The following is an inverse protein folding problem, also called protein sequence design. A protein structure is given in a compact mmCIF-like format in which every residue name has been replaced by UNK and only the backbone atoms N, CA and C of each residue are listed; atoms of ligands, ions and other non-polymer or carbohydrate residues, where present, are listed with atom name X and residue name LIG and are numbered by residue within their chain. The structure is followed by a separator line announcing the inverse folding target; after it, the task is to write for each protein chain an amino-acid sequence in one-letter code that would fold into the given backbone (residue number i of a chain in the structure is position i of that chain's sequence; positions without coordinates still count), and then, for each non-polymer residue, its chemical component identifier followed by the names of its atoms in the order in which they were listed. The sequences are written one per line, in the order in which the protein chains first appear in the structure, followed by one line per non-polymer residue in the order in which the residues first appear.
data_IF_848375046401
#
_entry.id   IF_848375046401
#
_cell.length_a   1.000
_cell.length_b   1.000
_cell.length_c   1.000
_cell.angle_alpha   90.00
_cell.angle_beta   90.00
_cell.angle_gamma   90.00
#
_symmetry.space_group_name_H-M   'P 1'
#
loop_
_entity.id
_entity.type
_entity.pdbx_description
1 polymer ?
#
# COMPACT_ATOMS: atom_id res chain seq x y z
N UNK A 1 -8.75 -2.09 39.71
CA UNK A 1 -9.53 -2.78 39.56
C UNK A 1 -10.59 -2.02 40.45
N UNK A 2 -10.83 -1.56 41.69
CA UNK A 2 -11.75 -0.83 42.55
C UNK A 2 -11.65 0.81 41.97
N UNK A 3 -10.48 1.38 41.89
CA UNK A 3 -10.58 2.54 41.07
C UNK A 3 -11.00 3.00 39.62
N UNK A 4 -10.66 1.96 38.88
CA UNK A 4 -11.73 1.96 37.76
C UNK A 4 -13.15 1.82 37.55
N UNK A 5 -13.82 1.12 38.65
CA UNK A 5 -15.37 0.67 38.65
C UNK A 5 -15.71 1.72 39.38
N UNK A 6 -14.85 2.95 40.05
CA UNK A 6 -15.45 3.98 40.95
C UNK A 6 -15.37 4.66 39.99
N UNK A 7 -14.33 4.92 38.73
CA UNK A 7 -14.91 6.01 37.94
C UNK A 7 -15.37 5.95 37.38
N UNK A 8 -16.40 4.94 36.60
CA UNK A 8 -17.44 4.56 35.84
C UNK A 8 -18.67 4.70 36.80
N UNK A 9 -18.53 4.51 38.24
CA UNK A 9 -19.89 4.93 38.83
C UNK A 9 -20.21 6.53 39.29
N UNK A 10 -18.73 7.00 39.18
CA UNK A 10 -18.52 8.59 39.36
C UNK A 10 -18.35 9.80 38.57
N UNK A 11 -18.16 9.23 37.45
CA UNK A 11 -17.53 9.98 36.31
C UNK A 11 -16.76 11.37 36.79
N UNK A 12 -16.03 11.00 37.50
CA UNK A 12 -15.27 11.93 38.77
C UNK A 12 -13.93 11.97 38.28
N UNK A 13 -13.42 12.36 37.21
CA UNK A 13 -11.70 12.53 36.94
C UNK A 13 -11.14 13.10 38.34
N UNK A 14 -11.44 13.96 39.10
CA UNK A 14 -10.75 14.84 39.51
C UNK A 14 -10.26 13.23 40.64
N UNK A 15 -11.39 12.99 41.82
CA UNK A 15 -11.11 11.88 42.34
C UNK A 15 -10.36 10.76 42.03
N UNK A 16 -10.54 10.52 40.90
CA UNK A 16 -9.44 9.09 40.26
C UNK A 16 -8.39 9.58 40.37
N UNK A 17 -7.83 10.81 39.76
CA UNK A 17 -6.32 11.14 39.69
C UNK A 17 -5.58 11.18 40.85
N UNK A 18 -6.60 11.76 42.01
CA UNK A 18 -5.88 11.00 43.42
C UNK A 18 -5.74 9.94 43.83
N UNK A 19 -6.57 9.19 43.37
CA UNK A 19 -6.16 7.29 43.81
C UNK A 19 -5.41 6.83 42.69
N UNK A 20 -5.03 7.63 41.52
CA UNK A 20 -4.17 7.01 40.74
C UNK A 20 -2.62 7.58 41.27
N UNK A 21 -2.73 9.03 41.70
CA UNK A 21 -1.45 9.40 42.00
C UNK A 21 -0.85 8.43 43.40
N UNK A 22 -1.52 7.93 44.47
CA UNK A 22 -1.15 7.12 45.29
C UNK A 22 -0.57 5.49 45.13
N UNK A 23 -0.74 5.53 43.43
CA UNK A 23 0.06 4.05 42.79
C UNK A 23 1.61 4.30 42.66
N UNK A 24 2.25 3.68 43.18
CA UNK A 24 4.22 3.78 43.44
C UNK A 24 4.43 2.60 42.60
N UNK A 25 3.64 1.84 41.77
CA UNK A 25 4.83 1.31 40.74
C UNK A 25 4.15 1.30 39.27
N UNK A 26 5.36 1.42 38.48
CA UNK A 26 5.09 1.51 36.88
C UNK A 26 3.90 -0.23 36.64
N UNK A 27 4.34 -1.14 37.07
CA UNK A 27 3.50 -2.19 36.52
C UNK A 27 1.12 -1.79 37.27
N UNK A 28 1.92 -1.25 38.45
CA UNK A 28 0.38 -1.27 38.82
C UNK A 28 0.10 0.10 37.67
N UNK A 29 0.13 0.92 37.26
CA UNK A 29 0.05 2.13 36.33
C UNK A 29 -0.58 1.43 35.03
N UNK A 30 -0.02 0.27 34.54
CA UNK A 30 -0.16 -0.40 33.34
C UNK A 30 -1.17 -1.58 33.57
N UNK A 31 -1.13 -1.73 34.78
CA UNK A 31 -2.21 -2.83 34.46
C UNK A 31 -3.84 -1.84 35.04
N UNK A 32 -3.74 -0.77 35.44
CA UNK A 32 -4.72 -0.01 35.56
C UNK A 32 -5.38 0.71 34.23
N UNK A 33 -4.36 1.36 33.48
CA UNK A 33 -4.73 1.19 31.75
C UNK A 33 -5.23 0.28 30.99
N UNK A 34 -4.25 -1.05 31.01
CA UNK A 34 -5.40 -2.27 30.54
C UNK A 34 -6.67 -2.67 31.44
N UNK A 35 -6.66 -2.22 32.50
CA UNK A 35 -8.27 -2.51 32.93
C UNK A 35 -8.81 -1.28 32.58
N UNK A 36 -8.73 -0.60 32.58
CA UNK A 36 -9.81 1.03 32.15
C UNK A 36 -10.32 0.72 30.64
N UNK A 37 -9.43 0.08 30.17
CA UNK A 37 -9.84 0.07 28.53
C UNK A 37 -10.55 -1.44 28.03
N UNK A 38 -10.37 -2.46 29.03
CA UNK A 38 -11.25 -3.09 29.08
C UNK A 38 -12.72 -3.25 29.50
N UNK A 39 -13.20 -2.38 30.61
CA UNK A 39 -14.26 -1.88 30.98
C UNK A 39 -15.10 -1.03 29.83
N UNK A 40 -13.87 0.37 29.40
CA UNK A 40 -14.71 1.49 28.57
C UNK A 40 -14.56 1.31 27.18
N UNK A 41 -14.03 0.26 26.59
CA UNK A 41 -13.94 0.47 25.15
C UNK A 41 -15.34 -0.36 24.94
N UNK A 42 -16.31 -0.71 25.61
CA UNK A 42 -17.58 -1.79 25.31
C UNK A 42 -18.55 -0.67 25.70
N UNK A 43 -18.41 0.18 26.27
CA UNK A 43 -19.37 1.58 26.72
C UNK A 43 -19.79 2.66 26.15
N UNK A 44 -20.08 3.63 25.85
CA UNK A 44 -20.96 4.44 25.21
C UNK A 44 -19.41 5.43 25.06
N UNK A 45 -19.82 6.57 23.93
CA UNK A 45 -18.81 7.43 23.35
C UNK A 45 -18.33 8.29 24.89
N UNK A 46 -19.25 8.58 24.93
CA UNK A 46 -19.22 9.74 26.40
C UNK A 46 -17.77 9.24 27.02
N UNK A 47 -18.51 8.15 27.57
CA UNK A 47 -17.52 7.16 28.91
C UNK A 47 -16.42 6.77 28.17
N UNK A 48 -15.60 6.36 26.64
CA UNK A 48 -14.64 6.79 26.24
C UNK A 48 -13.73 8.07 25.79
N UNK A 49 -14.70 8.81 25.77
CA UNK A 49 -14.48 10.22 26.27
C UNK A 49 -13.69 11.10 27.71
N UNK A 50 -14.87 10.39 28.32
CA UNK A 50 -14.02 10.60 29.97
C UNK A 50 -12.45 9.90 30.05
N UNK A 51 -12.63 8.69 29.78
CA UNK A 51 -11.15 7.68 29.94
C UNK A 51 -10.04 8.69 29.24
N UNK A 52 -10.43 9.13 28.37
CA UNK A 52 -9.55 9.76 27.04
C UNK A 52 -9.31 10.82 28.46
N UNK A 53 -9.72 11.94 28.77
CA UNK A 53 -9.38 13.25 29.36
C UNK A 53 -8.97 12.54 30.58
N UNK A 54 -9.04 11.70 31.54
CA UNK A 54 -8.68 11.05 32.53
C UNK A 54 -7.11 10.72 32.27
N UNK A 55 -6.88 10.05 31.48
CA UNK A 55 -5.71 9.70 30.52
C UNK A 55 -4.65 10.84 30.53
N UNK A 56 -5.23 11.75 29.46
CA UNK A 56 -4.27 13.47 29.62
C UNK A 56 -4.04 14.28 30.38
N UNK A 57 -5.28 14.36 31.45
CA UNK A 57 -4.49 15.18 32.44
C UNK A 57 -3.72 14.49 33.26
N UNK A 58 -4.08 13.20 33.54
CA UNK A 58 -2.57 11.87 34.19
C UNK A 58 -1.77 12.34 33.71
N UNK A 59 -1.60 12.39 32.31
CA UNK A 59 0.09 12.43 31.35
C UNK A 59 0.89 13.48 31.90
N UNK A 60 -0.32 14.87 31.79
CA UNK A 60 0.33 15.93 31.78
C UNK A 60 0.51 16.52 33.01
N UNK A 61 -0.07 15.59 34.55
CA UNK A 61 0.47 15.99 35.91
C UNK A 61 1.22 14.91 36.11
N UNK A 62 2.14 14.23 35.06
CA UNK A 62 3.03 13.48 35.50
C UNK A 62 2.87 12.24 36.26
N UNK A 63 1.69 12.09 36.21
CA UNK A 63 1.16 10.70 37.19
C UNK A 63 1.41 9.45 36.15
N UNK A 64 1.10 9.17 35.24
CA UNK A 64 1.25 8.38 33.70
C UNK A 64 2.57 9.09 32.84
N UNK A 65 3.43 8.31 32.52
CA UNK A 65 4.26 8.38 31.40
C UNK A 65 4.30 7.72 29.91
N UNK A 66 4.75 8.67 29.57
CA UNK A 66 4.27 8.28 27.88
C UNK A 66 4.68 6.50 28.03
N UNK A 67 5.82 5.78 28.31
CA UNK A 67 6.15 4.36 28.49
C UNK A 67 4.69 3.98 29.19
N UNK A 68 4.54 4.07 30.61
CA UNK A 68 3.51 3.28 31.26
C UNK A 68 2.25 3.40 29.99
N UNK A 69 1.58 4.68 29.56
CA UNK A 69 0.76 4.05 28.19
C UNK A 69 0.99 3.57 27.20
N UNK A 70 1.57 3.46 26.89
CA UNK A 70 2.16 2.90 25.75
C UNK A 70 2.23 1.24 26.06
N UNK A 71 2.75 1.06 26.90
CA UNK A 71 3.02 -0.51 27.44
C UNK A 71 1.35 -1.09 28.03
N UNK A 72 0.98 -0.03 28.68
CA UNK A 72 -0.75 -0.31 28.99
C UNK A 72 -1.63 -0.71 27.88
N UNK A 73 -1.86 0.34 26.50
CA UNK A 73 -1.97 0.01 25.70
C UNK A 73 -2.06 -1.07 24.44
N UNK A 74 -0.63 -1.40 24.39
CA UNK A 74 0.32 -2.48 23.81
C UNK A 74 -0.59 -4.21 24.33
N UNK A 75 -0.55 -3.65 25.79
CA UNK A 75 -1.04 -5.40 26.37
C UNK A 75 -2.51 -5.20 26.46
N UNK A 76 -3.14 -3.97 26.30
CA UNK A 76 -4.62 -4.77 25.79
C UNK A 76 -4.77 -4.68 24.36
N UNK A 77 -4.00 -4.25 23.53
CA UNK A 77 -4.34 -4.56 22.19
C UNK A 77 -3.97 -5.98 21.69
N UNK A 78 -2.68 -7.16 22.51
CA UNK A 78 -2.16 -8.17 22.46
C UNK A 78 -3.09 -9.23 23.13
N UNK A 79 -4.07 -8.57 24.09
CA UNK A 79 -5.52 -9.73 24.74
C UNK A 79 -6.33 -9.37 23.61
N UNK A 80 -6.83 -8.18 23.19
CA UNK A 80 -7.58 -8.28 21.79
C UNK A 80 -7.31 -9.41 20.83
N UNK A 81 -6.25 -9.20 20.35
CA UNK A 81 -5.49 -10.10 19.16
C UNK A 81 -5.71 -11.56 19.29
N UNK A 82 -5.91 -12.08 20.59
CA UNK A 82 -6.07 -13.36 21.06
C UNK A 82 -7.32 -13.53 21.24
N UNK A 83 -8.47 -13.52 21.02
CA UNK A 83 -9.89 -13.01 21.29
C UNK A 83 -10.64 -13.02 20.15
N UNK A 84 -11.04 -13.65 19.44
CA UNK A 84 -11.60 -14.36 18.36
C UNK A 84 -13.38 -13.37 18.40
N UNK A 85 -13.65 -13.23 19.82
CA UNK A 85 -15.05 -12.68 20.47
C UNK A 85 -15.04 -11.40 20.44
N UNK A 86 -13.89 -10.41 20.02
CA UNK A 86 -13.56 -8.85 20.79
C UNK A 86 -14.68 -8.91 19.09
N UNK A 87 -15.66 -7.45 19.04
CA UNK A 87 -16.32 -7.14 17.91
C UNK A 87 -15.68 -6.21 17.08
N UNK A 88 -15.75 -6.04 15.90
CA UNK A 88 -15.47 -4.54 15.07
C UNK A 88 -15.77 -3.51 16.12
N UNK A 89 -17.11 -3.52 16.51
CA UNK A 89 -17.27 -1.84 17.20
C UNK A 89 -16.22 -1.98 18.56
N UNK A 90 -15.52 -2.82 19.44
CA UNK A 90 -14.14 -2.45 20.08
C UNK A 90 -13.04 -1.83 19.25
N UNK A 91 -12.90 -2.58 18.14
CA UNK A 91 -11.68 -1.88 17.69
C UNK A 91 -12.14 -0.34 17.41
N UNK A 92 -13.88 0.19 16.91
CA UNK A 92 -13.64 1.44 16.14
C UNK A 92 -13.44 2.25 17.35
N UNK A 93 -14.01 1.82 18.42
CA UNK A 93 -13.89 2.45 19.89
C UNK A 93 -12.54 2.66 19.84
N UNK A 94 -11.52 1.66 19.93
CA UNK A 94 -10.28 1.89 20.18
C UNK A 94 -9.40 2.88 19.30
N UNK A 95 -9.46 2.90 17.66
CA UNK A 95 -9.51 3.52 17.06
C UNK A 95 -9.60 4.98 16.79
N UNK A 96 -10.51 5.48 17.61
CA UNK A 96 -11.05 6.93 17.82
C UNK A 96 -10.64 7.09 19.03
N UNK A 97 -10.67 6.43 20.04
CA UNK A 97 -9.61 6.79 21.29
C UNK A 97 -8.49 6.98 20.90
N UNK A 98 -7.47 6.47 19.86
CA UNK A 98 -6.45 6.50 20.04
C UNK A 98 -6.04 7.56 18.95
N UNK A 99 -7.09 7.86 18.14
CA UNK A 99 -6.51 8.94 17.52
C UNK A 99 -7.22 10.42 18.44
N UNK A 100 -7.95 10.49 19.12
CA UNK A 100 -7.57 11.15 19.87
C UNK A 100 -6.61 11.65 20.69
N UNK A 101 -5.98 10.75 21.40
CA UNK A 101 -4.53 10.79 21.95
C UNK A 101 -3.16 10.98 21.30
N UNK A 102 -3.43 10.78 19.85
CA UNK A 102 -2.59 11.74 19.22
C UNK A 102 -3.11 13.21 18.62
N UNK A 103 -3.98 13.23 18.64
CA UNK A 103 -4.64 15.26 18.82
C UNK A 103 -4.59 15.93 19.64
N UNK A 104 -4.18 15.16 21.03
CA UNK A 104 -4.48 15.48 22.29
C UNK A 104 -2.45 15.40 22.46
N UNK A 105 -1.66 14.95 21.77
CA UNK A 105 0.02 15.26 21.98
C UNK A 105 0.37 14.26 23.04
N UNK A 106 -0.33 13.04 23.07
CA UNK A 106 -0.02 11.74 24.22
C UNK A 106 0.66 11.35 23.59
N UNK A 107 0.73 10.62 22.28
CA UNK A 107 1.23 9.83 21.53
C UNK A 107 1.65 10.68 19.99
N UNK A 108 2.59 9.85 19.50
CA UNK A 108 3.01 10.32 18.18
C UNK A 108 2.42 9.22 17.44
N UNK A 109 2.16 9.09 16.26
CA UNK A 109 1.40 8.54 14.91
C UNK A 109 2.45 7.37 15.22
N UNK A 110 3.65 6.98 15.10
CA UNK A 110 5.10 6.19 15.31
C UNK A 110 4.36 5.18 16.51
N UNK A 111 4.13 5.62 17.60
CA UNK A 111 4.03 4.97 18.77
C UNK A 111 2.73 4.28 18.60
N UNK A 112 2.14 4.87 18.07
CA UNK A 112 0.59 3.96 17.73
C UNK A 112 0.75 3.21 16.60
N UNK A 113 0.84 2.97 15.55
CA UNK A 113 1.39 2.08 14.65
C UNK A 113 2.14 0.90 15.24
N UNK A 114 3.15 1.47 16.01
CA UNK A 114 3.62 -0.30 16.57
C UNK A 114 2.68 -0.92 17.60
N UNK A 115 2.06 0.00 18.11
CA UNK A 115 1.10 -1.06 19.38
C UNK A 115 0.19 -1.60 18.90
N UNK A 116 -0.55 -0.97 17.67
CA UNK A 116 -1.56 -1.87 17.09
C UNK A 116 -1.12 -2.38 15.65
N UNK A 117 0.06 -2.97 15.43
CA UNK A 117 0.53 -4.37 14.41
C UNK A 117 0.06 -5.11 14.93
N UNK A 118 -0.67 -5.53 16.11
CA UNK A 118 -0.71 -6.72 16.20
C UNK A 118 -2.56 -7.30 16.19
N UNK A 119 -3.18 -6.21 15.36
CA UNK A 119 -4.77 -6.48 15.43
C UNK A 119 -4.68 -5.91 14.22
N UNK A 120 -5.30 -7.31 12.87
CA UNK A 120 -5.47 -6.19 11.59
C UNK A 120 -6.26 -5.02 11.35
N UNK A 121 -5.96 -4.13 10.36
CA UNK A 121 -6.49 -2.96 10.20
C UNK A 121 -6.88 -1.65 11.37
N UNK A 122 -6.63 -2.25 12.65
CA UNK A 122 -6.94 -1.55 13.46
C UNK A 122 -5.59 -0.09 13.39
N UNK A 123 -4.84 0.36 13.05
CA UNK A 123 -4.12 1.32 12.84
C UNK A 123 -4.96 2.12 11.43
N UNK A 124 -5.35 1.58 10.49
CA UNK A 124 -6.36 2.43 9.65
C UNK A 124 -7.37 2.78 10.07
N UNK A 125 -7.96 2.26 10.97
CA UNK A 125 -9.14 2.52 11.70
C UNK A 125 -8.85 3.62 12.35
N UNK A 126 -7.80 3.89 13.33
CA UNK A 126 -7.63 5.10 13.78
C UNK A 126 -7.02 6.15 12.79
N UNK A 127 -6.56 6.05 12.06
CA UNK A 127 -6.25 7.46 10.56
C UNK A 127 -7.81 7.65 10.13
N UNK A 128 -8.30 6.76 10.12
CA UNK A 128 -9.48 6.69 9.28
C UNK A 128 -10.60 7.46 10.64
N UNK A 129 -9.99 7.66 11.70
CA UNK A 129 -10.50 8.49 12.95
C UNK A 129 -10.07 9.87 12.81
N UNK A 130 -8.82 9.93 12.78
CA UNK A 130 -7.85 11.04 12.40
C UNK A 130 -8.55 11.86 11.68
N UNK A 131 -8.54 11.65 10.20
CA UNK A 131 -8.96 12.23 9.06
C UNK A 131 -10.75 12.74 9.99
N UNK A 132 -11.34 11.99 10.73
CA UNK A 132 -12.19 12.57 10.46
C UNK A 132 -12.32 13.98 11.99
N UNK A 133 -11.53 13.73 12.34
CA UNK A 133 -11.29 15.12 13.75
C UNK A 133 -10.72 15.57 13.35
N UNK A 134 -9.58 15.70 12.34
CA UNK A 134 -8.87 17.07 11.66
C UNK A 134 -8.65 17.13 10.39
N UNK A 135 -9.34 16.44 9.29
CA UNK A 135 -9.44 16.66 8.04
C UNK A 135 -8.08 15.58 7.14
N UNK A 136 -8.11 15.93 5.75
CA UNK A 136 -7.21 14.94 4.86
C UNK A 136 -5.73 15.78 5.21
N UNK A 137 -5.64 17.20 4.81
CA UNK A 137 -4.57 17.79 4.82
C UNK A 137 -3.65 17.32 6.21
N UNK A 138 -4.40 17.77 7.50
CA UNK A 138 -3.28 17.94 8.64
C UNK A 138 -2.89 16.11 8.77
N UNK A 139 -3.84 15.31 8.43
CA UNK A 139 -3.63 13.78 8.50
C UNK A 139 -2.04 13.86 7.78
N UNK A 140 -2.47 14.04 6.31
CA UNK A 140 -0.95 13.74 5.39
C UNK A 140 0.11 14.48 6.03
N UNK A 141 -0.13 15.71 6.37
CA UNK A 141 1.15 16.70 7.36
C UNK A 141 1.98 15.46 8.48
N UNK A 142 0.80 15.20 9.22
CA UNK A 142 1.32 14.03 10.25
C UNK A 142 1.79 13.02 10.08
N UNK A 143 1.00 12.55 8.80
CA UNK A 143 1.95 10.62 8.48
C UNK A 143 2.53 11.06 7.62
N UNK A 144 3.36 12.10 6.46
CA UNK A 144 4.72 12.62 6.45
C UNK A 144 5.85 12.76 7.38
N UNK A 145 5.26 13.40 8.77
CA UNK A 145 6.95 13.55 9.27
C UNK A 145 6.38 12.50 10.59
N UNK A 146 5.70 11.34 10.46
CA UNK A 146 5.99 10.28 11.31
C UNK A 146 6.91 9.32 11.30
N UNK A 147 7.64 8.90 10.03
CA UNK A 147 8.31 7.65 9.51
C UNK A 147 7.81 6.87 8.89
N UNK A 148 5.98 6.57 9.17
CA UNK A 148 5.01 5.29 9.02
C UNK A 148 5.11 5.01 7.96
N UNK A 149 5.37 3.79 7.36
CA UNK A 149 5.49 3.12 6.28
C UNK A 149 4.12 2.24 6.25
N UNK A 150 3.23 2.62 5.52
CA UNK A 150 2.47 1.99 5.36
C UNK A 150 2.37 0.34 4.62
N UNK A 151 3.25 0.91 3.65
CA UNK A 151 3.48 -0.60 2.86
C UNK A 151 3.95 -1.78 3.16
N UNK A 152 5.14 -1.23 4.05
CA UNK A 152 5.69 -2.53 5.52
C UNK A 152 4.46 -2.66 6.28
N UNK A 153 3.62 -1.26 7.40
CA UNK A 153 2.74 -2.19 7.85
C UNK A 153 1.63 -3.09 7.24
N UNK A 154 1.34 -2.63 6.37
CA UNK A 154 0.36 -3.58 5.38
C UNK A 154 0.66 -5.35 4.80
N UNK A 155 1.94 -4.89 4.54
CA UNK A 155 2.90 -5.91 4.07
C UNK A 155 3.10 -7.27 4.85
N UNK A 156 3.57 -6.61 6.39
CA UNK A 156 3.22 -7.46 7.49
C UNK A 156 2.08 -8.13 8.07
N UNK A 157 1.28 -7.32 7.54
CA UNK A 157 -0.11 -8.21 8.15
C UNK A 157 -0.75 -9.47 6.27
N UNK A 158 0.56 -9.64 5.58
CA UNK A 158 -0.17 -10.37 4.66
C UNK A 158 -0.47 -9.62 3.22
N UNK A 159 -0.54 -8.61 3.24
CA UNK A 159 -1.05 -8.26 2.03
C UNK A 159 -0.30 -7.48 0.60
N UNK A 160 -0.64 -7.90 -0.50
CA UNK A 160 0.69 -7.62 -1.33
C UNK A 160 -0.20 -6.31 -1.84
N UNK A 161 0.63 -5.80 -2.81
CA UNK A 161 0.37 -4.25 -3.24
C UNK A 161 -1.25 -4.01 -4.13
N UNK A 162 -1.39 -5.19 -4.83
CA UNK A 162 -3.16 -4.70 -5.01
C UNK A 162 -3.94 -4.60 -3.59
N UNK A 163 -4.24 -5.71 -3.18
CA UNK A 163 -4.61 -5.64 -1.87
C UNK A 163 -4.86 -4.18 -1.03
N UNK A 164 -3.58 -3.83 -0.86
CA UNK A 164 -2.65 -2.64 -0.16
C UNK A 164 -3.84 -1.27 -0.65
N UNK A 165 -3.65 -1.39 -2.38
CA UNK A 165 -4.34 -0.14 -2.81
C UNK A 165 -6.41 -0.13 -2.59
N UNK A 166 -6.73 -1.61 -2.51
CA UNK A 166 -8.14 -1.76 -2.68
C UNK A 166 -8.56 -1.01 -1.29
N UNK A 167 -7.51 -2.18 -0.36
CA UNK A 167 -8.15 -1.85 1.07
C UNK A 167 -7.71 -0.18 1.35
N UNK A 168 -6.89 0.50 1.16
CA UNK A 168 -6.85 2.04 1.12
C UNK A 168 -7.56 3.04 0.45
N UNK A 169 -8.13 2.36 -0.84
CA UNK A 169 -9.37 3.26 -1.22
C UNK A 169 -10.58 2.72 -0.67
N UNK A 170 -11.05 1.71 0.25
CA UNK A 170 -12.22 1.45 0.48
C UNK A 170 -12.70 1.97 1.73
N UNK A 171 -10.92 2.15 2.58
CA UNK A 171 -11.30 2.86 3.75
C UNK A 171 -10.87 4.79 3.22
N UNK A 172 -10.97 4.74 2.41
CA UNK A 172 -10.98 6.72 2.01
C UNK A 172 -9.52 7.18 2.60
N UNK A 173 -8.24 6.54 2.65
CA UNK A 173 -6.86 6.77 3.13
C UNK A 173 -6.11 6.43 1.73
N UNK A 174 -6.52 6.33 0.81
CA UNK A 174 -5.38 6.15 -0.65
C UNK A 174 -4.47 7.22 -0.76
N UNK A 175 -4.92 8.94 -0.31
CA UNK A 175 -4.19 9.59 -0.33
C UNK A 175 -2.92 9.96 0.43
N UNK A 176 -2.87 9.15 1.55
CA UNK A 176 -1.53 8.88 2.43
C UNK A 176 -0.31 8.04 1.13
N UNK A 177 -1.10 7.60 0.84
CA UNK A 177 0.19 6.85 -0.90
C UNK A 177 -0.62 7.58 -2.04
N UNK A 178 0.58 8.79 -2.57
CA UNK A 178 0.42 9.25 -3.43
C UNK A 178 0.52 8.47 -4.79
N UNK A 179 1.17 7.89 -4.53
CA UNK A 179 1.99 6.43 -5.87
C UNK A 179 0.54 6.07 -6.22
N UNK A 180 0.12 5.13 -5.01
CA UNK A 180 -0.76 4.24 -5.34
C UNK A 180 -1.94 5.14 -5.64
N UNK A 181 -2.56 6.13 -5.11
CA UNK A 181 -3.54 6.46 -5.59
C UNK A 181 -3.44 7.39 -7.27
N UNK A 182 -2.21 7.81 -7.72
CA UNK A 182 -2.34 8.16 -9.13
C UNK A 182 -2.28 6.99 -9.92
N UNK A 183 -1.92 5.78 -9.11
CA UNK A 183 -1.99 4.37 -10.11
C UNK A 183 -3.44 4.22 -10.05
N UNK A 184 -4.03 3.78 -9.03
CA UNK A 184 -5.68 3.90 -9.16
C UNK A 184 -6.74 4.95 -10.32
N UNK A 185 -6.41 5.83 -9.71
CA UNK A 185 -6.75 6.94 -10.66
C UNK A 185 -6.71 7.05 -12.25
N UNK A 186 -4.99 6.67 -13.13
CA UNK A 186 -4.79 6.27 -13.95
C UNK A 186 -5.06 5.49 -14.42
N UNK A 187 -5.35 3.62 -13.35
CA UNK A 187 -5.77 2.98 -14.03
C UNK A 187 -7.70 2.71 -14.40
N UNK A 188 -8.03 3.63 -13.66
CA UNK A 188 -9.82 3.60 -13.75
C UNK A 188 -9.86 4.67 -14.96
N UNK A 189 -8.94 5.58 -15.08
CA UNK A 189 -8.85 6.60 -16.40
C UNK A 189 -8.88 5.37 -17.50
N UNK A 190 -8.21 5.17 -17.55
CA UNK A 190 -7.72 4.02 -18.79
C UNK A 190 -9.12 3.14 -18.97
N UNK A 191 -9.79 2.55 -18.25
CA UNK A 191 -10.80 1.86 -17.97
C UNK A 191 -12.05 2.24 -18.55
N UNK A 192 -12.65 3.96 -18.26
CA UNK A 192 -13.60 4.39 -18.65
C UNK A 192 -12.84 5.03 -20.36
N UNK A 193 -12.20 6.09 -20.47
CA UNK A 193 -11.62 6.17 -21.62
C UNK A 193 -10.39 5.86 -22.12
N UNK A 194 -10.37 4.81 -22.88
CA UNK A 194 -8.44 3.86 -23.45
C UNK A 194 -8.52 4.89 -24.12
N UNK A 195 -9.05 6.24 -24.94
CA UNK A 195 -8.59 6.89 -26.25
C UNK A 195 -6.91 7.57 -25.70
N UNK A 196 -5.60 7.56 -26.08
CA UNK A 196 -4.33 7.76 -25.86
C UNK A 196 -4.64 9.39 -25.49
N UNK A 197 -5.18 10.27 -26.80
CA UNK A 197 -5.41 11.78 -26.27
C UNK A 197 -5.94 11.67 -25.12
N UNK A 198 -6.85 11.25 -24.77
CA UNK A 198 -7.62 11.89 -23.73
C UNK A 198 -6.62 11.73 -22.29
N UNK A 199 -6.26 10.13 -22.52
CA UNK A 199 -4.88 9.69 -21.43
C UNK A 199 -3.78 10.36 -21.19
N UNK A 200 -3.17 11.04 -22.43
CA UNK A 200 -2.21 11.92 -22.33
C UNK A 200 -1.95 12.98 -21.81
N UNK A 201 -3.39 13.88 -21.55
CA UNK A 201 -3.93 15.30 -21.30
C UNK A 201 -4.42 14.88 -19.67
N UNK A 202 -4.58 13.65 -19.62
CA UNK A 202 -5.02 13.36 -18.11
C UNK A 202 -3.57 13.54 -17.38
N UNK A 203 -2.64 12.94 -17.28
CA UNK A 203 -1.42 12.11 -17.04
C UNK A 203 -0.65 13.88 -16.92
N UNK A 204 -0.82 14.72 -17.61
CA UNK A 204 -0.32 16.45 -18.05
C UNK A 204 -0.91 17.18 -17.06
N UNK A 205 -2.12 16.66 -16.69
CA UNK A 205 -3.01 17.33 -15.65
C UNK A 205 -2.88 17.25 -14.60
N UNK A 206 -2.85 15.59 -14.06
CA UNK A 206 -3.11 15.41 -12.82
C UNK A 206 -1.58 15.05 -12.55
N UNK A 207 -0.36 14.53 -12.65
CA UNK A 207 0.72 14.10 -12.18
C UNK A 207 2.17 15.13 -12.66
N UNK A 208 3.03 15.55 -11.70
CA UNK A 208 3.76 15.97 -11.82
C UNK A 208 4.54 16.31 -13.01
N UNK A 209 4.98 16.74 -13.99
CA UNK A 209 6.41 17.45 -15.01
C UNK A 209 7.31 16.57 -14.63
N UNK A 210 7.75 16.65 -13.35
CA UNK A 210 9.12 16.18 -13.25
C UNK A 210 9.28 14.69 -12.69
N UNK A 211 7.70 13.34 -12.79
CA UNK A 211 7.48 12.25 -12.44
C UNK A 211 7.23 11.38 -14.11
N UNK A 212 7.65 12.56 -14.73
CA UNK A 212 6.84 11.64 -16.40
C UNK A 212 8.26 11.38 -16.76
N UNK A 213 9.27 11.43 -16.39
CA UNK A 213 10.63 10.65 -16.72
C UNK A 213 11.19 10.31 -15.43
N UNK A 214 10.63 9.55 -14.65
CA UNK A 214 10.71 8.86 -13.95
C UNK A 214 10.57 7.27 -13.94
N UNK A 215 11.41 6.20 -13.21
CA UNK A 215 11.63 4.98 -13.65
C UNK A 215 10.03 4.41 -12.66
N UNK A 216 9.90 5.38 -11.86
CA UNK A 216 8.92 4.64 -10.64
C UNK A 216 7.33 5.40 -11.75
N UNK A 217 7.35 5.98 -12.73
CA UNK A 217 6.08 6.70 -13.32
C UNK A 217 6.34 5.69 -14.44
N UNK A 218 7.32 5.03 -15.02
CA UNK A 218 7.38 4.25 -16.57
C UNK A 218 6.94 2.89 -15.16
N UNK A 219 7.43 2.68 -14.72
CA UNK A 219 6.69 1.37 -14.01
C UNK A 219 5.21 1.08 -13.80
N UNK A 220 4.50 2.31 -13.36
CA UNK A 220 2.94 2.60 -12.90
C UNK A 220 2.55 2.52 -14.49
N UNK A 221 2.78 3.49 -15.32
CA UNK A 221 1.84 3.30 -16.78
C UNK A 221 2.02 1.80 -17.29
N UNK A 222 3.44 1.15 -17.12
CA UNK A 222 3.38 0.00 -17.99
C UNK A 222 2.68 -0.62 -16.90
N UNK A 223 2.87 -0.58 -15.84
CA UNK A 223 1.43 -1.82 -14.62
C UNK A 223 0.08 -1.45 -15.31
N UNK A 224 -0.34 -0.27 -15.47
CA UNK A 224 -1.73 -0.16 -15.77
C UNK A 224 -2.23 -0.56 -16.53
N UNK A 225 -0.96 -0.29 -18.13
CA UNK A 225 -1.39 -0.68 -19.37
C UNK A 225 -1.84 -2.01 -19.81
N UNK A 226 -0.63 -2.91 -18.96
CA UNK A 226 -0.85 -4.59 -18.82
C UNK A 226 -2.13 -4.89 -18.30
N UNK A 227 -2.25 -4.30 -16.93
CA UNK A 227 -3.50 -4.60 -16.38
C UNK A 227 -4.49 -4.40 -17.20
N UNK A 228 -4.59 -3.18 -17.97
CA UNK A 228 -6.16 -3.06 -18.95
C UNK A 228 -5.76 -3.93 -20.08
N UNK A 229 -4.90 -4.53 -20.79
CA UNK A 229 -5.25 -5.31 -21.38
C UNK A 229 -5.38 -6.57 -21.17
N UNK A 230 -4.55 -6.97 -20.28
CA UNK A 230 -4.44 -8.49 -19.75
C UNK A 230 -5.64 -8.93 -18.87
N UNK A 231 -6.54 -7.71 -18.33
CA UNK A 231 -7.48 -8.42 -17.65
C UNK A 231 -9.00 -7.90 -18.54
N UNK A 232 -8.59 -7.98 -19.37
CA UNK A 232 -9.59 -7.76 -20.94
C UNK A 232 -9.60 -8.46 -21.38
N UNK A 233 -8.33 -9.02 -21.42
CA UNK A 233 -7.90 -10.31 -22.14
C UNK A 233 -7.48 -11.96 -21.72
N UNK A 234 -6.19 -12.06 -22.03
CA UNK A 234 -5.62 -13.17 -21.47
C UNK A 234 -5.75 -13.54 -19.52
N UNK A 235 -6.34 -12.90 -18.96
CA UNK A 235 -6.72 -13.08 -17.67
C UNK A 235 -8.24 -12.39 -17.00
N UNK A 236 -8.63 -12.63 -18.35
CA UNK A 236 -10.64 -11.77 -17.78
C UNK A 236 -10.84 -13.55 -17.27
N UNK A 237 -12.10 -13.42 -16.56
CA UNK A 237 -12.39 -14.15 -15.68
C UNK A 237 -13.22 -15.88 -15.98
N UNK A 238 -13.63 -15.39 -17.31
CA UNK A 238 -14.14 -16.44 -18.45
C UNK A 238 -12.99 -17.38 -19.74
N UNK A 239 -11.51 -16.87 -19.21
CA UNK A 239 -10.58 -18.02 -19.89
C UNK A 239 -10.33 -19.09 -19.21
N UNK A 240 -9.64 -19.69 -19.55
CA UNK A 240 -9.10 -20.84 -18.78
C UNK A 240 -7.73 -21.20 -19.24
N UNK A 241 -6.96 -20.51 -17.95
CA UNK A 241 -5.26 -19.97 -17.71
C UNK A 241 -4.64 -21.70 -18.32
N UNK A 242 -5.13 -22.94 -17.70
CA UNK A 242 -4.65 -23.98 -18.22
C UNK A 242 -4.43 -24.45 -19.36
N UNK A 243 -5.27 -24.07 -20.48
CA UNK A 243 -4.53 -24.36 -21.79
C UNK A 243 -4.12 -23.20 -22.69
N UNK A 244 -3.50 -23.69 -23.42
CA UNK A 244 -2.84 -22.85 -24.45
C UNK A 244 -4.19 -21.72 -24.88
N UNK A 245 -3.90 -20.43 -24.95
CA UNK A 245 -4.57 -18.84 -25.22
C UNK A 245 -4.60 -18.72 -26.46
N UNK A 246 -6.31 -18.85 -26.89
CA UNK A 246 -6.70 -18.71 -28.26
C UNK A 246 -6.35 -17.97 -28.53
N UNK A 247 -6.22 -18.22 -30.48
CA UNK A 247 -5.74 -17.21 -31.11
C UNK A 247 -6.11 -15.83 -31.19
N UNK A 248 -7.59 -15.34 -31.20
CA UNK A 248 -8.60 -14.74 -31.11
C UNK A 248 -8.30 -13.74 -29.76
N UNK A 249 -8.19 -14.54 -28.56
CA UNK A 249 -7.66 -13.67 -27.27
C UNK A 249 -6.32 -13.02 -27.65
N UNK A 250 -5.17 -13.94 -28.64
CA UNK A 250 -4.04 -13.43 -28.59
C UNK A 250 -3.73 -11.66 -29.80
N UNK A 251 -4.55 -12.41 -30.60
CA UNK A 251 -4.65 -11.13 -32.06
C UNK A 251 -5.34 -9.74 -30.91
N UNK A 252 -6.74 -9.98 -29.94
CA UNK A 252 -7.21 -9.17 -29.51
C UNK A 252 -6.31 -8.03 -28.31
N UNK A 253 -5.82 -9.02 -27.63
CA UNK A 253 -4.27 -8.60 -26.55
C UNK A 253 -3.36 -7.75 -27.17
N UNK A 254 -3.24 -7.78 -28.65
CA UNK A 254 -2.13 -7.62 -29.34
C UNK A 254 -3.01 -5.98 -30.12
N UNK A 255 -3.99 -6.22 -30.40
CA UNK A 255 -4.45 -4.69 -30.98
C UNK A 255 -5.16 -3.63 -29.78
N UNK A 256 -5.20 -4.42 -28.76
CA UNK A 256 -5.31 -3.34 -27.55
C UNK A 256 -4.08 -2.72 -27.05
N UNK A 257 -2.35 -3.41 -27.33
CA UNK A 257 -1.32 -3.06 -27.05
C UNK A 257 -1.08 -2.24 -28.21
N UNK A 258 -1.33 -2.02 -29.45
CA UNK A 258 -0.88 -1.52 -30.92
C UNK A 258 -2.22 -0.25 -30.37
N UNK A 259 -3.13 0.01 -29.56
CA UNK A 259 -4.01 0.83 -29.40
C UNK A 259 -3.12 1.78 -28.33
N UNK A 260 -2.22 1.41 -27.36
CA UNK A 260 -1.77 1.81 -25.96
C UNK A 260 -0.30 2.41 -26.79
N UNK A 261 0.41 2.12 -27.68
CA UNK A 261 1.48 1.82 -28.11
C UNK A 261 2.26 3.28 -28.03
N UNK A 262 1.13 4.44 -28.63
CA UNK A 262 1.70 5.65 -28.67
C UNK A 262 1.76 6.60 -27.76
N UNK A 263 0.46 6.21 -26.22
CA UNK A 263 0.91 6.60 -25.10
C UNK A 263 2.27 5.82 -24.45
N UNK A 264 2.83 4.82 -24.34
CA UNK A 264 3.62 3.92 -23.70
C UNK A 264 5.18 4.35 -24.46
N UNK A 265 5.38 4.52 -25.49
CA UNK A 265 6.06 5.20 -26.47
C UNK A 265 6.62 6.85 -26.27
N UNK A 266 5.65 7.74 -25.65
CA UNK A 266 5.53 8.69 -25.07
C UNK A 266 6.17 9.12 -24.42
N UNK A 267 6.16 8.09 -23.36
CA UNK A 267 6.97 8.07 -21.94
C UNK A 267 8.30 7.65 -22.11
N UNK A 268 8.17 6.34 -22.36
CA UNK A 268 9.53 5.49 -22.21
C UNK A 268 10.65 5.64 -23.77
N UNK A 269 10.31 5.87 -25.02
CA UNK A 269 11.32 6.10 -25.53
C UNK A 269 12.29 6.81 -25.34
N UNK A 270 13.69 6.66 -26.02
CA UNK A 270 15.07 7.27 -26.34
C UNK A 270 15.01 7.14 -24.79
N UNK A 271 15.09 6.30 -23.84
CA UNK A 271 15.39 6.16 -22.69
C UNK A 271 15.24 4.58 -22.24
N UNK A 272 16.44 4.28 -22.50
CA UNK A 272 16.88 2.37 -21.81
C UNK A 272 16.65 2.03 -20.44
N UNK A 273 16.60 3.40 -19.54
CA UNK A 273 16.45 3.02 -17.96
C UNK A 273 15.32 3.34 -18.05
N UNK A 274 14.21 4.15 -18.92
CA UNK A 274 12.92 3.71 -18.55
C UNK A 274 12.11 2.75 -18.72
N UNK A 275 12.54 2.21 -20.29
CA UNK A 275 12.27 0.81 -20.93
C UNK A 275 12.56 -0.14 -19.68
N UNK A 276 13.68 -0.08 -19.35
CA UNK A 276 14.55 -1.87 -18.21
C UNK A 276 13.30 -1.49 -16.91
N UNK A 277 12.64 -0.11 -16.32
CA UNK A 277 11.84 0.03 -15.73
C UNK A 277 10.29 -0.56 -16.18
N UNK A 278 10.19 -0.54 -17.24
CA UNK A 278 8.89 -1.22 -17.67
C UNK A 278 9.14 -2.71 -17.63
N UNK A 279 9.94 -3.15 -18.16
CA UNK A 279 10.63 -4.72 -17.97
C UNK A 279 10.52 -5.14 -16.59
N UNK A 280 10.70 -4.47 -15.62
CA UNK A 280 10.87 -4.78 -14.19
C UNK A 280 9.30 -4.47 -14.18
N UNK A 281 8.36 -4.30 -14.64
CA UNK A 281 6.55 -3.87 -14.05
C UNK A 281 6.32 -4.77 -14.63
N UNK A 282 6.58 -5.08 -15.69
CA UNK A 282 6.23 -6.70 -16.82
C UNK A 282 6.86 -7.69 -15.73
N UNK A 283 7.75 -7.81 -15.46
CA UNK A 283 8.03 -9.04 -14.91
C UNK A 283 7.53 -9.32 -13.24
N UNK A 284 7.40 -8.22 -12.56
CA UNK A 284 6.28 -8.08 -11.16
C UNK A 284 4.88 -8.32 -11.27
N UNK A 285 4.63 -7.58 -12.17
CA UNK A 285 2.86 -7.97 -12.81
C UNK A 285 2.83 -9.58 -12.75
N UNK A 286 4.09 -10.03 -13.90
CA UNK A 286 3.61 -11.45 -14.07
C UNK A 286 3.59 -12.08 -12.74
N UNK A 287 4.81 -12.01 -11.85
CA UNK A 287 4.98 -12.93 -10.59
C UNK A 287 3.88 -12.46 -9.63
N UNK A 288 2.85 -11.65 -9.61
CA UNK A 288 1.93 -11.38 -8.80
C UNK A 288 0.57 -11.89 -9.29
N UNK A 289 0.66 -12.94 -10.75
CA UNK A 289 -0.40 -13.26 -11.13
C UNK A 289 0.57 -15.03 -11.36
N UNK A 290 1.30 -15.30 -10.51
CA UNK A 290 1.69 -16.47 -10.76
C UNK A 290 2.29 -16.91 -11.86
N UNK A 291 3.09 -16.20 -12.34
CA UNK A 291 3.11 -16.23 -13.84
C UNK A 291 2.20 -17.22 -14.70
N UNK A 292 1.73 -16.73 -15.77
CA UNK A 292 0.68 -17.37 -16.43
C UNK A 292 1.83 -17.94 -17.05
N UNK A 293 1.04 -18.97 -18.39
CA UNK A 293 1.80 -20.01 -19.44
C UNK A 293 2.20 -18.79 -20.22
N UNK A 294 3.56 -18.63 -20.70
CA UNK A 294 3.91 -18.17 -21.78
C UNK A 294 3.30 -16.47 -22.03
N UNK A 295 2.31 -15.63 -21.05
CA UNK A 295 2.43 -14.49 -21.01
C UNK A 295 3.30 -13.78 -21.22
N UNK A 296 4.38 -14.07 -20.16
CA UNK A 296 5.40 -12.82 -19.87
C UNK A 296 6.34 -12.95 -21.14
N UNK A 297 6.85 -14.19 -22.01
CA UNK A 297 7.04 -14.37 -23.22
C UNK A 297 6.34 -13.00 -24.61
N UNK A 298 4.72 -13.68 -24.29
CA UNK A 298 4.37 -12.90 -25.13
C UNK A 298 4.52 -11.98 -25.34
N UNK A 299 4.43 -11.09 -23.95
CA UNK A 299 4.57 -9.31 -23.77
C UNK A 299 5.86 -9.13 -23.87
N UNK A 300 6.63 -9.44 -23.71
CA UNK A 300 8.41 -9.12 -24.40
C UNK A 300 8.44 -9.24 -25.63
N UNK A 301 7.74 -10.00 -26.57
CA UNK A 301 7.64 -10.48 -28.03
C UNK A 301 7.25 -8.99 -28.66
N UNK A 302 5.61 -8.71 -27.74
CA UNK A 302 4.70 -7.64 -28.35
C UNK A 302 5.56 -6.17 -27.91
N UNK A 303 6.43 -6.09 -26.87
CA UNK A 303 6.95 -4.88 -26.75
C UNK A 303 7.83 -4.91 -27.81
N UNK A 304 8.72 -5.38 -27.96
CA UNK A 304 9.72 -5.44 -28.72
C UNK A 304 9.42 -5.18 -30.26
N UNK A 305 8.30 -6.12 -31.08
CA UNK A 305 7.50 -5.86 -32.16
C UNK A 305 6.70 -4.00 -32.70
N UNK A 306 5.83 -4.19 -31.43
CA UNK A 306 5.99 -2.74 -31.02
C UNK A 306 6.59 -1.73 -31.05
N UNK A 307 8.02 -1.44 -31.01
CA UNK A 307 9.04 -0.70 -31.01
C UNK A 307 8.81 -0.22 -29.56
N UNK A 308 8.27 -0.56 -28.36
CA UNK A 308 7.91 0.12 -27.42
C UNK A 308 9.03 0.03 -26.41
N UNK A 309 10.14 -1.11 -26.56
CA UNK A 309 11.22 -1.28 -25.58
C UNK A 309 12.22 -1.95 -26.83
N UNK A 310 13.43 -0.85 -26.72
CA UNK A 310 14.66 -1.45 -27.54
C UNK A 310 15.37 -2.26 -27.50
N UNK A 311 16.19 -3.10 -27.94
CA UNK A 311 17.04 -4.14 -27.98
C UNK A 311 18.12 -3.61 -26.22
N UNK A 312 18.70 -2.86 -26.53
CA UNK A 312 19.34 -2.69 -25.12
C UNK A 312 18.59 -2.57 -23.87
N UNK A 313 17.21 -2.31 -23.71
CA UNK A 313 16.74 -2.35 -22.77
C UNK A 313 16.30 -3.49 -22.00
N UNK A 314 16.23 -4.77 -23.39
CA UNK A 314 15.97 -6.16 -22.72
C UNK A 314 17.65 -6.34 -22.50
N UNK A 315 18.67 -6.04 -22.76
CA UNK A 315 19.88 -6.67 -22.47
C UNK A 315 20.32 -6.55 -21.26
N UNK A 316 19.97 -5.19 -20.96
CA UNK A 316 20.39 -4.11 -20.04
C UNK A 316 19.27 -4.71 -18.62
N UNK A 317 18.21 -5.05 -19.13
CA UNK A 317 17.08 -5.92 -18.04
C UNK A 317 17.74 -7.22 -17.91
N UNK A 318 18.15 -8.18 -18.51
CA UNK A 318 18.55 -9.44 -18.46
C UNK A 318 20.19 -9.55 -17.69
N UNK A 319 20.93 -8.87 -17.75
CA UNK A 319 22.15 -8.20 -16.95
C UNK A 319 22.04 -7.94 -15.70
N UNK A 320 20.93 -6.97 -15.52
CA UNK A 320 20.95 -5.82 -14.26
C UNK A 320 20.38 -7.09 -13.10
N UNK A 321 21.55 -6.84 -12.00
CA UNK A 321 21.48 -8.00 -10.71
C UNK A 321 20.80 -6.89 -9.51
N UNK A 322 19.18 -7.04 -9.53
CA UNK A 322 18.56 -5.82 -8.80
C UNK A 322 17.39 -6.74 -7.95
N UNK A 323 17.94 -6.93 -6.90
CA UNK A 323 17.04 -7.75 -5.82
C UNK A 323 16.03 -7.13 -5.23
N UNK A 324 15.73 -5.94 -6.04
CA UNK A 324 14.82 -5.02 -5.46
C UNK A 324 13.12 -5.25 -6.22
N UNK A 325 13.51 -6.27 -7.00
CA UNK A 325 11.96 -7.04 -8.00
C UNK A 325 12.10 -8.50 -7.77
N UNK A 326 10.78 -8.88 -7.29
CA UNK A 326 10.52 -10.09 -7.03
C UNK A 326 10.67 -10.62 -8.47
N UNK A 327 11.29 -12.38 -8.43
CA UNK A 327 10.62 -13.15 -9.27
C UNK A 327 11.42 -13.08 -10.99
N UNK A 328 12.50 -12.34 -10.76
CA UNK A 328 13.58 -12.32 -11.55
C UNK A 328 13.82 -13.81 -11.90
N UNK A 329 14.73 -14.82 -11.80
CA UNK A 329 14.80 -16.13 -11.83
C UNK A 329 14.04 -17.29 -12.64
N UNK A 330 12.38 -16.73 -12.22
CA UNK A 330 11.64 -17.34 -12.98
C UNK A 330 11.04 -16.68 -14.13
N UNK A 331 11.34 -15.19 -14.14
CA UNK A 331 11.27 -14.78 -15.49
C UNK A 331 12.53 -14.83 -16.56
N UNK A 332 13.47 -15.19 -16.10
CA UNK A 332 14.62 -15.36 -16.90
C UNK A 332 14.37 -16.51 -17.78
N UNK A 333 13.91 -18.03 -16.71
CA UNK A 333 14.11 -18.96 -17.32
C UNK A 333 12.79 -19.16 -18.58
N UNK A 334 11.79 -18.48 -18.70
CA UNK A 334 10.97 -17.98 -19.50
C UNK A 334 11.24 -17.76 -20.71
N UNK A 335 12.06 -16.59 -20.65
CA UNK A 335 12.22 -15.61 -21.98
C UNK A 335 13.66 -15.91 -22.35
N UNK A 336 15.01 -16.46 -21.43
CA UNK A 336 16.14 -17.02 -22.45
C UNK A 336 16.43 -17.54 -23.15
N UNK A 337 15.80 -18.61 -23.83
CA UNK A 337 15.93 -18.11 -25.34
C UNK A 337 15.21 -17.40 -26.38
N UNK A 338 14.50 -16.78 -25.90
CA UNK A 338 14.21 -15.38 -26.54
C UNK A 338 15.12 -14.39 -26.86
N UNK A 339 15.65 -13.83 -25.83
CA UNK A 339 16.80 -12.96 -25.01
C UNK A 339 18.27 -13.73 -25.92
N UNK A 340 18.48 -14.92 -25.93
CA UNK A 340 19.50 -15.47 -26.30
C UNK A 340 19.62 -15.09 -28.33
N UNK A 341 18.13 -15.36 -28.50
CA UNK A 341 18.02 -15.01 -29.94
C UNK A 341 18.20 -13.54 -30.51
N UNK A 342 17.76 -12.79 -29.30
CA UNK A 342 17.93 -11.21 -29.71
C UNK A 342 19.24 -11.20 -29.83
N UNK A 343 19.88 -11.38 -28.89
CA UNK A 343 21.46 -10.81 -29.02
C UNK A 343 22.69 -11.51 -30.03
N UNK A 344 22.30 -12.73 -30.76
CA UNK A 344 22.57 -13.53 -31.74
C UNK A 344 22.01 -12.70 -33.19
N UNK A 345 21.25 -12.47 -33.62
CA UNK A 345 20.10 -11.88 -34.60
C UNK A 345 20.72 -10.24 -34.61
N UNK A 346 21.07 -9.63 -33.70
CA UNK A 346 21.61 -8.35 -33.64
C UNK A 346 23.72 -8.74 -34.07
N UNK A 347 24.11 -9.12 -33.87
CA UNK A 347 25.28 -9.24 -33.91
C UNK A 347 25.33 -9.92 -35.67
N UNK A 348 24.22 -11.06 -36.32
CA UNK A 348 24.33 -11.40 -37.60
C UNK A 348 24.00 -9.93 -38.60
N UNK A 349 22.96 -9.48 -38.06
CA UNK A 349 23.04 -8.40 -38.79
C UNK A 349 24.22 -7.08 -39.03
N UNK A 350 24.89 -6.75 -38.13
CA UNK A 350 26.22 -5.94 -38.14
C UNK A 350 27.16 -6.00 -38.70
N UNK A 351 27.45 -7.60 -38.83
CA UNK A 351 28.80 -8.16 -39.70
C UNK A 351 28.78 -8.07 -41.32
N UNK A 352 27.07 -7.16 -41.58
CA UNK A 352 27.11 -7.40 -43.24
C UNK A 352 27.20 -6.07 -43.80
N UNK A 353 27.66 -5.19 -42.94
CA UNK A 353 27.73 -4.03 -43.76
C UNK A 353 29.10 -3.82 -44.49
N UNK A 354 29.58 -3.73 -45.28
CA UNK A 354 30.67 -4.22 -46.00
C UNK A 354 31.44 -2.47 -46.32
N UNK A 355 32.79 -2.67 -45.61
CA UNK A 355 33.19 -0.71 -46.12
C UNK A 355 33.02 -0.64 -47.30
#
# INVERSE_FOLDING_TARGET
VAIVEEFVKSRNVAETMKSIKDLNSSQTKVALIVKLLQTIMRENEEDQNLAGDLLKKCFDEKMLTKESLTKGIESYIRKLSKSDKESDIVKAALGKFSARLIVEDVFDLHTVNNAMEAVDLLFLQCLKDLKQLKGEDWLLELFNNSKVNLATTLAEQGKNAEKMTEVLQEQGLIFLSPQLKAQSELFKQIQNDPNVSSLYKWIKDNIDVKLHSSPEFASVLTTCVLKYVTMTTSLAPNVDRNQPLDKEIQDQEKLMMENMKPLLQKFLNDNVQLQVSALYALQVFCHCNEFPKGLLLRMFVTLYDLEIIEEDAFISWKEDVNDQHPGKGRALFQVNSWLTWLETAAEESSESEPE
#
